data_IF_575254136363
#
_entry.id   IF_575254136363
#
_cell.length_a   1.000
_cell.length_b   1.000
_cell.length_c   1.000
_cell.angle_alpha   90.00
_cell.angle_beta   90.00
_cell.angle_gamma   90.00
#
_symmetry.space_group_name_H-M   'P 1'
#
loop_
_entity.id
_entity.type
_entity.pdbx_description
1 polymer ?
#
# COMPACT_ATOMS: atom_id res chain seq x y z
N UNK A 1 -74.01 3.09 72.53
CA UNK A 1 -75.01 2.95 74.22
C UNK A 1 -73.41 2.29 74.61
N UNK A 2 -73.17 2.07 76.30
CA UNK A 2 -72.32 1.19 76.63
C UNK A 2 -71.19 2.41 76.78
N UNK A 3 -70.00 1.99 77.70
CA UNK A 3 -68.57 2.13 77.76
C UNK A 3 -67.39 1.16 77.92
N UNK A 4 -65.99 1.74 77.47
CA UNK A 4 -64.72 0.78 78.66
C UNK A 4 -64.07 1.99 77.32
N UNK A 5 -62.66 1.94 77.75
CA UNK A 5 -62.15 3.35 79.04
C UNK A 5 -60.61 1.97 79.56
N UNK A 6 -59.62 2.69 79.75
CA UNK A 6 -58.52 2.42 80.16
C UNK A 6 -57.53 1.45 79.42
N UNK A 7 -56.16 1.58 79.58
CA UNK A 7 -55.10 2.14 80.46
C UNK A 7 -53.46 1.76 79.59
N UNK A 8 -52.49 2.38 79.68
CA UNK A 8 -51.43 3.25 80.44
C UNK A 8 -50.10 3.35 80.21
N UNK A 9 -49.01 4.53 80.09
CA UNK A 9 -48.28 4.37 80.08
C UNK A 9 -47.17 4.10 79.18
N UNK A 10 -46.28 5.41 78.83
CA UNK A 10 -44.74 5.90 79.06
C UNK A 10 -43.73 4.97 79.62
N UNK A 11 -42.36 5.35 79.50
CA UNK A 11 -41.95 6.43 78.63
C UNK A 11 -40.18 6.83 79.31
N UNK A 12 -39.50 6.83 78.21
CA UNK A 12 -37.78 6.54 78.26
C UNK A 12 -37.17 5.31 78.86
N UNK A 13 -35.66 4.89 78.89
CA UNK A 13 -34.14 5.95 78.64
C UNK A 13 -33.48 4.20 77.85
N UNK A 14 -32.27 5.36 77.37
CA UNK A 14 -31.13 5.74 77.79
C UNK A 14 -30.26 5.81 76.58
N UNK A 15 -29.62 7.13 76.47
CA UNK A 15 -28.68 7.07 75.54
C UNK A 15 -26.94 7.87 76.48
N UNK A 16 -26.45 8.06 75.44
CA UNK A 16 -24.65 7.30 74.82
C UNK A 16 -23.56 7.23 75.27
N UNK A 17 -23.08 6.42 74.48
CA UNK A 17 -21.49 6.26 74.53
C UNK A 17 -20.74 5.55 73.50
N UNK A 18 -20.56 5.58 72.35
CA UNK A 18 -18.95 6.16 71.53
C UNK A 18 -18.09 4.86 71.95
N UNK A 19 -17.58 4.68 70.52
CA UNK A 19 -16.01 5.15 70.34
C UNK A 19 -15.82 4.87 68.88
N UNK A 20 -15.10 5.48 68.03
CA UNK A 20 -15.17 5.77 66.72
C UNK A 20 -13.36 5.32 66.45
N UNK A 21 -12.90 4.39 65.59
CA UNK A 21 -12.55 5.64 64.45
C UNK A 21 -12.79 5.29 62.80
N UNK A 22 -13.04 5.91 61.95
CA UNK A 22 -11.99 6.26 60.97
C UNK A 22 -12.08 5.56 59.33
N UNK A 23 -12.05 6.57 58.51
CA UNK A 23 -11.68 6.90 57.51
C UNK A 23 -12.56 7.01 55.92
N UNK A 24 -12.97 7.82 55.38
CA UNK A 24 -12.58 7.82 53.97
C UNK A 24 -13.07 6.90 52.97
N UNK A 25 -13.53 7.36 51.74
CA UNK A 25 -13.41 8.14 50.93
C UNK A 25 -14.88 8.22 50.01
N UNK A 26 -15.50 9.73 49.94
CA UNK A 26 -15.80 10.36 48.69
C UNK A 26 -16.20 9.91 48.04
N UNK A 27 -17.38 10.11 46.69
CA UNK A 27 -18.21 10.30 46.39
C UNK A 27 -18.80 9.97 45.24
N UNK A 28 -19.98 10.45 45.06
CA UNK A 28 -20.81 10.67 43.76
C UNK A 28 -21.53 9.67 42.44
N UNK A 29 -22.10 8.55 42.89
CA UNK A 29 -22.65 8.29 41.85
C UNK A 29 -23.48 9.57 41.15
N UNK A 30 -22.95 9.78 40.07
CA UNK A 30 -23.69 10.73 38.93
C UNK A 30 -23.65 9.75 37.73
N UNK A 31 -24.96 9.50 37.04
CA UNK A 31 -25.25 8.76 36.00
C UNK A 31 -24.39 9.08 34.94
N UNK A 32 -23.32 8.11 35.17
CA UNK A 32 -22.34 8.02 33.72
C UNK A 32 -23.47 7.29 32.60
N UNK A 33 -24.33 8.03 31.89
CA UNK A 33 -24.17 7.46 30.73
C UNK A 33 -23.37 6.70 29.66
N UNK A 34 -22.63 6.14 29.68
CA UNK A 34 -21.60 5.95 28.86
C UNK A 34 -21.71 5.67 27.72
N UNK A 35 -20.12 7.04 26.87
CA UNK A 35 -20.00 6.94 25.64
C UNK A 35 -19.73 6.48 24.55
N UNK A 36 -20.08 5.34 24.25
CA UNK A 36 -20.29 4.83 22.83
C UNK A 36 -20.58 5.08 21.85
N UNK A 37 -20.41 6.80 21.74
CA UNK A 37 -19.85 7.51 20.35
C UNK A 37 -18.84 8.45 20.81
N UNK A 38 -18.29 8.27 19.57
CA UNK A 38 -16.79 9.44 19.34
C UNK A 38 -16.20 8.56 20.20
N UNK A 39 -15.51 7.03 19.87
CA UNK A 39 -13.89 6.61 19.11
C UNK A 39 -14.21 7.55 17.94
N UNK A 40 -12.93 7.95 17.24
CA UNK A 40 -12.73 8.96 16.29
C UNK A 40 -13.21 8.11 15.38
N UNK A 41 -14.05 7.48 14.48
CA UNK A 41 -14.16 6.82 13.20
C UNK A 41 -12.93 7.85 12.14
N UNK A 42 -12.08 7.15 12.07
CA UNK A 42 -10.93 7.26 11.50
C UNK A 42 -11.63 6.14 10.13
N UNK A 43 -11.14 6.52 8.57
CA UNK A 43 -11.39 5.92 7.67
C UNK A 43 -10.66 4.64 7.58
N UNK A 44 -11.07 3.47 7.30
CA UNK A 44 -10.00 2.20 7.28
C UNK A 44 -8.88 2.51 6.26
N UNK A 45 -7.57 2.00 6.28
CA UNK A 45 -6.39 2.33 5.28
C UNK A 45 -6.84 1.59 4.09
N UNK A 46 -7.07 1.86 3.16
CA UNK A 46 -6.73 0.92 1.54
C UNK A 46 -5.55 0.71 1.38
N UNK A 47 -6.17 -0.68 0.80
CA UNK A 47 -4.54 -1.34 0.29
C UNK A 47 -4.75 -0.75 -1.12
N UNK A 48 -3.80 -0.73 -2.19
CA UNK A 48 -3.38 0.07 -3.75
C UNK A 48 -3.92 -1.24 -4.27
N UNK A 49 -4.20 -0.80 -5.25
CA UNK A 49 -4.65 -1.82 -6.29
C UNK A 49 -3.03 -2.83 -6.81
N UNK A 50 -3.39 -4.18 -6.87
CA UNK A 50 -1.85 -4.89 -7.59
C UNK A 50 -1.76 -4.51 -8.70
N UNK A 51 -0.49 -3.92 -9.00
CA UNK A 51 -0.25 -3.84 -10.85
C UNK A 51 -0.47 -1.76 -10.82
N UNK A 52 -0.65 -0.99 -9.64
CA UNK A 52 -0.40 0.12 -9.64
C UNK A 52 -0.78 0.91 -8.08
N UNK A 53 -0.88 2.40 -8.04
CA UNK A 53 -1.20 3.13 -7.12
C UNK A 53 -2.16 3.77 -6.64
N UNK A 54 -2.90 4.90 -5.43
CA UNK A 54 -3.65 5.03 -5.46
C UNK A 54 -3.21 6.65 -4.30
N UNK A 55 -3.98 7.56 -4.87
CA UNK A 55 -3.93 8.86 -3.77
C UNK A 55 -4.84 9.22 -3.36
N UNK A 56 -4.94 10.21 -2.14
CA UNK A 56 -6.17 10.27 -1.85
C UNK A 56 -6.17 11.74 -1.30
N UNK A 57 -6.94 12.65 -0.79
CA UNK A 57 -7.14 13.84 -0.81
C UNK A 57 -8.30 14.24 0.75
N UNK A 58 -7.93 14.52 1.40
CA UNK A 58 -9.34 14.96 2.64
C UNK A 58 -9.50 16.22 2.26
N UNK A 59 -10.97 16.47 2.14
CA UNK A 59 -11.73 18.16 2.16
C UNK A 59 -12.08 19.09 3.50
N UNK A 60 -12.69 20.24 3.17
CA UNK A 60 -12.14 20.61 4.47
C UNK A 60 -13.18 20.33 5.80
N UNK A 61 -13.95 19.18 5.22
CA UNK A 61 -15.42 18.65 6.12
C UNK A 61 -14.41 16.99 6.83
N UNK A 62 -13.47 16.78 6.45
CA UNK A 62 -13.05 15.65 6.87
C UNK A 62 -14.02 14.11 5.75
N UNK A 63 -13.73 14.69 4.91
CA UNK A 63 -14.50 13.39 3.45
C UNK A 63 -13.03 12.96 3.29
N UNK A 64 -12.33 11.93 3.72
CA UNK A 64 -11.34 11.41 2.43
C UNK A 64 -11.95 10.87 1.00
N UNK A 65 -11.05 11.39 -0.03
CA UNK A 65 -11.46 11.03 -1.38
C UNK A 65 -10.57 9.98 -2.12
N UNK A 66 -10.37 8.78 -2.65
CA UNK A 66 -9.24 8.40 -2.93
C UNK A 66 -9.10 8.17 -4.40
N UNK A 67 -8.45 8.04 -5.21
CA UNK A 67 -8.60 8.10 -6.59
C UNK A 67 -7.18 6.77 -6.92
N UNK A 68 -7.69 5.50 -7.72
CA UNK A 68 -6.34 5.03 -8.22
C UNK A 68 -6.03 4.75 -9.56
N UNK A 69 -4.86 4.75 -10.40
CA UNK A 69 -4.20 4.58 -11.30
C UNK A 69 -3.27 3.58 -11.57
N UNK A 70 -3.09 2.60 -12.69
CA UNK A 70 -2.44 1.55 -13.31
C UNK A 70 -1.08 2.57 -12.96
N UNK A 71 -0.10 1.45 -13.16
CA UNK A 71 1.34 1.60 -13.35
C UNK A 71 1.35 1.37 -14.98
N UNK A 72 2.45 1.96 -15.54
CA UNK A 72 2.42 2.13 -17.41
C UNK A 72 2.27 0.59 -17.69
N UNK A 73 1.87 0.50 -18.69
CA UNK A 73 1.44 -0.91 -19.89
C UNK A 73 -0.40 -1.64 -18.56
N UNK A 74 -0.73 -1.52 -17.89
CA UNK A 74 -1.72 -2.01 -17.09
C UNK A 74 -3.03 -1.29 -17.20
N UNK A 75 -4.00 -1.72 -17.40
CA UNK A 75 -5.53 -0.98 -17.33
C UNK A 75 -6.05 -1.92 -15.61
N UNK A 76 -7.27 -0.46 -15.81
CA UNK A 76 -8.23 -1.24 -15.07
C UNK A 76 -9.17 -1.99 -15.97
N UNK A 77 -9.53 -3.95 -15.56
CA UNK A 77 -10.86 -4.39 -16.44
C UNK A 77 -12.14 -3.82 -16.55
N UNK A 78 -12.53 -2.70 -15.24
CA UNK A 78 -13.62 -1.76 -15.42
C UNK A 78 -12.84 -0.59 -14.75
N UNK A 79 -13.52 0.76 -15.76
CA UNK A 79 -13.47 2.07 -15.21
C UNK A 79 -12.96 2.38 -13.53
N UNK A 80 -12.11 2.01 -13.06
CA UNK A 80 -12.08 2.89 -11.53
C UNK A 80 -12.54 3.66 -10.96
N UNK A 81 -13.69 3.84 -10.05
CA UNK A 81 -14.54 4.91 -9.13
C UNK A 81 -13.61 5.49 -8.26
N UNK A 82 -13.87 6.79 -8.04
CA UNK A 82 -13.13 7.34 -6.85
C UNK A 82 -13.59 6.64 -5.32
N UNK A 83 -12.80 6.35 -4.38
CA UNK A 83 -13.33 5.35 -3.35
C UNK A 83 -14.03 6.67 -2.35
N UNK A 84 -15.14 6.93 -1.79
CA UNK A 84 -15.28 8.33 -0.63
C UNK A 84 -15.91 7.31 0.81
N UNK A 85 -14.83 8.13 1.70
CA UNK A 85 -15.16 7.99 3.15
C UNK A 85 -15.49 8.84 3.92
N UNK A 86 -16.64 9.12 4.83
CA UNK A 86 -16.66 10.44 5.87
C UNK A 86 -16.05 9.90 7.07
N UNK A 87 -15.80 11.04 7.79
CA UNK A 87 -15.54 10.46 9.13
C UNK A 87 -16.79 10.42 10.03
N UNK A 88 -18.15 10.41 9.35
CA UNK A 88 -19.50 9.93 10.26
C UNK A 88 -19.63 8.57 9.69
N UNK A 89 -19.75 7.98 8.75
CA UNK A 89 -19.93 6.50 8.00
C UNK A 89 -18.58 6.15 8.48
N UNK A 90 -17.22 6.16 8.95
CA UNK A 90 -16.42 5.55 8.55
C UNK A 90 -15.96 4.02 7.65
N UNK A 91 -16.60 4.18 6.39
CA UNK A 91 -16.63 3.07 6.04
C UNK A 91 -16.40 3.57 4.02
N UNK A 92 -15.99 3.16 3.18
CA UNK A 92 -15.52 3.47 2.17
C UNK A 92 -16.69 2.90 1.04
N UNK A 93 -17.24 4.10 0.17
CA UNK A 93 -17.95 3.89 -0.93
C UNK A 93 -17.47 4.01 -2.40
N UNK A 94 -17.96 3.01 -3.53
CA UNK A 94 -19.12 2.47 -3.55
C UNK A 94 -18.47 0.93 -3.14
N UNK A 95 -17.23 1.13 -2.53
CA UNK A 95 -16.24 -0.10 -2.69
C UNK A 95 -15.47 -0.51 -1.04
N UNK A 96 -14.95 -1.20 -0.52
CA UNK A 96 -13.89 -1.32 0.30
C UNK A 96 -12.74 -1.33 -0.30
N UNK A 97 -12.34 -1.40 -1.38
CA UNK A 97 -11.32 -1.41 -2.06
C UNK A 97 -10.96 -0.89 -3.66
N UNK A 98 -9.81 -0.75 -4.39
CA UNK A 98 -10.03 -0.93 -6.21
C UNK A 98 -10.10 -1.73 -6.70
N UNK A 99 -10.10 -1.99 -7.87
CA UNK A 99 -9.94 -2.79 -8.90
C UNK A 99 -8.94 -2.91 -9.04
N UNK A 100 -8.50 -4.34 -9.19
CA UNK A 100 -6.67 -4.87 -9.48
C UNK A 100 -6.69 -4.06 -11.28
N UNK A 101 -5.42 -3.87 -11.34
CA UNK A 101 -5.09 -3.66 -12.87
C UNK A 101 -4.78 -4.89 -13.66
N UNK A 102 -4.78 -5.04 -14.58
CA UNK A 102 -3.81 -6.18 -15.87
C UNK A 102 -3.39 -5.59 -16.71
N UNK A 103 -2.50 -6.79 -17.10
CA UNK A 103 -1.82 -6.11 -18.67
C UNK A 103 -2.82 -6.54 -19.68
N UNK A 104 -3.03 -6.08 -20.57
CA UNK A 104 -3.90 -5.75 -21.94
C UNK A 104 -3.24 -7.24 -22.33
N UNK A 105 -4.07 -8.37 -23.08
CA UNK A 105 -4.08 -9.37 -23.29
C UNK A 105 -3.49 -9.98 -24.01
N UNK A 106 -2.33 -10.05 -24.49
CA UNK A 106 -1.39 -10.65 -25.14
C UNK A 106 -1.64 -11.66 -26.38
N UNK A 107 -1.64 -11.48 -27.11
CA UNK A 107 -2.00 -12.29 -28.05
C UNK A 107 -3.08 -13.98 -27.63
N UNK A 108 -4.07 -14.45 -28.16
CA UNK A 108 -4.72 -15.40 -27.95
C UNK A 108 -3.34 -17.04 -28.40
N UNK A 109 -3.67 -17.68 -27.04
CA UNK A 109 -2.63 -18.43 -27.00
C UNK A 109 -1.16 -18.80 -26.32
N UNK A 110 -1.57 -17.43 -25.39
CA UNK A 110 -0.75 -17.35 -24.44
C UNK A 110 -1.09 -16.98 -23.18
N UNK A 111 -1.12 -17.32 -21.65
CA UNK A 111 -0.92 -16.86 -20.32
C UNK A 111 -1.18 -15.56 -20.36
N UNK A 112 -1.42 -14.44 -19.71
CA UNK A 112 -1.27 -13.19 -19.07
C UNK A 112 -0.17 -13.70 -18.10
N UNK A 113 0.42 -12.37 -18.01
CA UNK A 113 1.59 -12.36 -16.82
C UNK A 113 0.55 -12.16 -15.58
N UNK A 114 0.46 -12.52 -14.69
CA UNK A 114 -0.14 -12.56 -13.37
C UNK A 114 1.07 -11.45 -12.71
N UNK A 115 -0.02 -10.88 -11.65
CA UNK A 115 0.67 -9.73 -10.74
C UNK A 115 0.94 -10.50 -9.51
N UNK A 116 1.75 -9.81 -8.89
CA UNK A 116 2.13 -10.52 -7.04
C UNK A 116 0.79 -9.73 -6.52
N UNK A 117 0.31 -10.18 -5.46
CA UNK A 117 -0.80 -9.48 -4.75
C UNK A 117 0.00 -8.66 -3.76
N UNK A 118 -0.69 -7.28 -3.20
CA UNK A 118 -0.27 -6.51 -2.43
C UNK A 118 0.17 -6.94 -0.87
N UNK A 119 1.21 -7.67 -0.31
CA UNK A 119 1.99 -8.51 0.60
C UNK A 119 1.52 -9.72 0.57
N UNK A 120 2.04 -10.01 -0.69
CA UNK A 120 2.45 -11.23 -1.18
C UNK A 120 3.08 -11.69 -1.99
N UNK A 121 2.82 -12.70 -2.68
CA UNK A 121 3.96 -13.23 -3.82
C UNK A 121 2.87 -14.48 -4.62
N UNK A 122 3.32 -15.52 -5.64
CA UNK A 122 3.11 -16.41 -6.27
C UNK A 122 4.09 -17.33 -6.50
N UNK A 123 4.19 -18.22 -7.09
CA UNK A 123 5.24 -19.44 -7.31
C UNK A 123 4.08 -20.35 -8.75
N UNK A 124 4.61 -20.61 -9.63
CA UNK A 124 4.36 -20.87 -10.65
C UNK A 124 4.43 -22.39 -10.61
N UNK A 125 4.22 -23.63 -11.58
CA UNK A 125 4.54 -24.65 -11.89
C UNK A 125 3.52 -24.78 -13.35
N UNK A 126 4.56 -25.76 -14.26
CA UNK A 126 4.02 -26.07 -15.44
C UNK A 126 3.70 -27.79 -15.70
N UNK A 127 2.43 -27.81 -15.72
CA UNK A 127 2.16 -29.81 -15.49
C UNK A 127 2.68 -29.70 -17.28
N UNK A 128 2.56 -30.89 -17.27
CA UNK A 128 3.15 -32.09 -18.63
C UNK A 128 2.36 -32.08 -19.91
N UNK A 129 1.30 -31.68 -18.99
CA UNK A 129 0.14 -31.11 -20.56
C UNK A 129 0.14 -29.24 -20.77
N UNK A 130 0.96 -28.65 -20.43
CA UNK A 130 1.29 -27.66 -20.53
C UNK A 130 0.74 -26.67 -20.03
N UNK A 131 -0.43 -26.87 -18.82
CA UNK A 131 -1.03 -26.49 -17.76
C UNK A 131 -0.25 -25.44 -17.30
N UNK A 132 -0.29 -24.05 -17.45
CA UNK A 132 0.66 -23.34 -15.88
C UNK A 132 -0.76 -22.83 -14.28
N UNK A 133 -0.13 -23.54 -13.64
CA UNK A 133 -1.00 -23.31 -12.31
C UNK A 133 0.28 -22.53 -11.17
N UNK A 134 -0.45 -21.68 -11.06
CA UNK A 134 0.33 -20.44 -9.99
C UNK A 134 -0.39 -20.64 -9.05
N UNK A 135 0.51 -20.79 -7.32
CA UNK A 135 -0.23 -20.84 -6.18
C UNK A 135 0.39 -19.01 -5.62
N UNK A 136 -0.41 -18.69 -4.91
CA UNK A 136 0.34 -17.48 -4.17
C UNK A 136 0.16 -17.48 -2.95
N UNK A 137 1.06 -16.34 -1.97
CA UNK A 137 0.91 -16.71 -0.91
C UNK A 137 1.24 -15.17 -0.59
N UNK A 138 0.86 -15.13 1.08
CA UNK A 138 0.71 -13.80 1.72
C UNK A 138 1.75 -13.91 2.31
N UNK A 139 2.93 -12.42 3.17
CA UNK A 139 4.02 -12.44 3.86
C UNK A 139 2.86 -12.88 5.46
N UNK A 140 3.89 -13.06 6.31
CA UNK A 140 3.78 -13.91 7.76
C UNK A 140 2.84 -12.36 8.13
N UNK A 141 1.59 -12.72 9.16
CA UNK A 141 1.06 -11.78 9.75
C UNK A 141 0.01 -11.40 8.73
N UNK A 142 0.16 -11.69 7.32
CA UNK A 142 -1.42 -11.59 6.18
C UNK A 142 -1.98 -12.66 5.69
N UNK A 143 -3.21 -12.60 5.42
CA UNK A 143 -3.87 -14.09 4.94
C UNK A 143 -4.41 -13.46 3.39
N UNK A 144 -5.21 -14.31 2.98
CA UNK A 144 -5.81 -13.91 1.66
C UNK A 144 -8.11 -13.97 2.68
N UNK A 145 -7.94 -13.21 1.85
CA UNK A 145 -9.83 -13.11 1.73
C UNK A 145 -10.75 -14.46 1.69
N UNK A 146 -10.07 -15.14 0.31
CA UNK A 146 -10.50 -16.05 -0.30
C UNK A 146 -9.69 -17.50 -0.03
N UNK A 147 -10.91 -18.64 -0.17
CA UNK A 147 -9.64 -20.16 0.21
C UNK A 147 -9.04 -20.46 -1.06
N UNK A 148 -9.04 -19.53 -2.30
CA UNK A 148 -8.92 -19.98 -3.29
C UNK A 148 -7.25 -19.36 -3.85
N UNK A 149 -6.40 -19.70 -3.34
CA UNK A 149 -5.09 -18.91 -3.62
C UNK A 149 -4.33 -19.58 -4.85
N UNK A 150 -4.90 -20.64 -5.68
CA UNK A 150 -4.25 -21.20 -7.32
C UNK A 150 -5.35 -20.78 -8.16
N UNK A 151 -4.71 -20.08 -8.90
CA UNK A 151 -4.82 -20.07 -10.68
C UNK A 151 -4.40 -20.71 -11.29
N UNK A 152 -5.03 -21.26 -12.45
CA UNK A 152 -4.47 -22.53 -13.60
C UNK A 152 -4.73 -21.68 -14.38
N UNK A 153 -3.90 -21.83 -15.51
CA UNK A 153 -4.09 -21.42 -17.26
C UNK A 153 -3.72 -22.04 -18.06
N UNK A 154 -5.18 -22.97 -18.81
CA UNK A 154 -5.02 -23.43 -20.00
C UNK A 154 -4.21 -23.01 -21.24
N UNK A 155 -3.25 -22.99 -21.73
CA UNK A 155 -2.45 -22.64 -22.77
C UNK A 155 -3.71 -22.52 -24.42
N UNK A 156 -4.54 -23.31 -24.58
CA UNK A 156 -5.00 -23.22 -25.97
C UNK A 156 -6.39 -22.52 -25.06
N UNK A 157 -6.89 -22.28 -24.36
CA UNK A 157 -7.45 -20.71 -23.55
C UNK A 157 -7.37 -19.39 -23.32
N UNK A 158 -5.91 -19.35 -23.05
CA UNK A 158 -4.87 -18.64 -22.77
C UNK A 158 -5.76 -17.11 -21.50
N UNK A 159 -6.61 -18.15 -20.59
CA UNK A 159 -6.90 -17.03 -19.61
C UNK A 159 -7.04 -18.27 -18.29
N UNK A 160 -6.53 -17.87 -17.39
CA UNK A 160 -6.69 -18.07 -15.54
C UNK A 160 -7.85 -18.42 -15.40
N UNK A 161 -8.04 -19.31 -14.61
CA UNK A 161 -9.46 -19.64 -14.03
C UNK A 161 -8.99 -19.56 -12.49
N UNK A 162 -9.69 -19.46 -11.57
CA UNK A 162 -11.04 -19.17 -11.41
C UNK A 162 -11.20 -17.50 -11.67
N UNK A 163 -9.63 -16.81 -11.37
CA UNK A 163 -9.86 -15.67 -12.12
C UNK A 163 -8.76 -15.20 -12.73
N UNK A 164 -8.79 -14.07 -13.01
CA UNK A 164 -7.16 -13.29 -13.92
C UNK A 164 -5.97 -12.96 -12.77
N UNK A 165 -6.30 -12.59 -11.50
CA UNK A 165 -5.11 -12.00 -11.17
C UNK A 165 -5.59 -12.88 -9.26
N UNK A 166 -4.66 -13.04 -8.09
CA UNK A 166 -4.91 -12.92 -6.96
C UNK A 166 -5.49 -11.92 -6.38
N UNK A 167 -6.17 -11.94 -5.44
CA UNK A 167 -6.65 -11.06 -4.28
C UNK A 167 -5.24 -10.27 -3.16
N UNK A 168 -5.43 -8.91 -3.06
CA UNK A 168 -5.09 -8.38 -2.35
C UNK A 168 -4.87 -9.51 -0.57
N UNK A 169 -3.38 -9.17 -0.19
CA UNK A 169 -3.30 -9.99 1.52
C UNK A 169 -3.53 -9.17 2.27
N UNK A 170 -4.37 -9.20 3.09
CA UNK A 170 -5.11 -8.46 4.32
C UNK A 170 -4.32 -8.70 5.82
N UNK A 171 -3.93 -7.74 6.52
CA UNK A 171 -3.44 -7.97 7.84
C UNK A 171 -4.20 -9.39 8.74
N UNK A 172 -3.65 -10.06 8.71
CA UNK A 172 -4.52 -11.95 9.49
C UNK A 172 -5.04 -11.27 10.95
N UNK A 173 -6.18 -11.16 11.16
CA UNK A 173 -6.88 -11.56 12.60
C UNK A 173 -6.34 -12.85 13.34
N UNK A 174 -5.68 -13.50 12.89
CA UNK A 174 -5.01 -14.66 13.63
C UNK A 174 -3.73 -14.18 13.79
N UNK A 175 -2.89 -13.49 13.61
CA UNK A 175 -1.90 -13.18 13.91
C UNK A 175 -1.66 -12.69 15.26
N UNK A 176 -2.05 -11.87 15.88
CA UNK A 176 -2.51 -11.77 17.15
C UNK A 176 -2.37 -13.06 18.10
N UNK A 177 -2.38 -13.82 18.08
CA UNK A 177 -2.20 -15.19 18.64
C UNK A 177 -1.24 -16.55 18.15
N UNK A 178 -0.69 -16.08 16.76
CA UNK A 178 -0.15 -17.16 16.53
C UNK A 178 1.81 -16.97 16.56
N UNK A 179 2.24 -16.05 17.52
CA UNK A 179 3.24 -15.75 17.68
C UNK A 179 4.47 -16.87 18.47
N UNK A 180 3.90 -17.91 18.34
CA UNK A 180 4.94 -18.93 19.28
C UNK A 180 5.60 -20.13 18.27
N UNK A 181 5.24 -19.82 17.09
CA UNK A 181 6.81 -20.03 16.20
C UNK A 181 7.22 -19.16 15.27
N UNK A 182 8.66 -18.68 15.74
CA UNK A 182 9.46 -17.24 15.60
C UNK A 182 10.45 -17.67 14.62
N UNK A 183 9.52 -17.45 13.29
CA UNK A 183 10.35 -17.01 12.45
C UNK A 183 11.02 -15.43 12.70
N UNK A 184 12.41 -15.57 13.12
CA UNK A 184 13.10 -15.03 14.31
C UNK A 184 13.46 -12.98 13.97
N UNK A 185 13.31 -13.15 12.45
CA UNK A 185 12.98 -11.38 12.13
C UNK A 185 11.57 -11.40 10.97
N UNK A 186 11.56 -10.19 11.63
CA UNK A 186 10.54 -9.39 10.81
C UNK A 186 10.29 -9.62 9.38
N UNK A 187 9.27 -10.29 8.65
CA UNK A 187 9.21 -10.11 7.38
C UNK A 187 10.07 -8.75 6.53
N UNK A 188 10.39 -8.73 5.06
CA UNK A 188 11.06 -7.71 4.27
C UNK A 188 9.99 -7.75 3.60
N UNK A 189 8.78 -6.52 3.55
CA UNK A 189 8.13 -5.94 2.51
C UNK A 189 8.60 -6.14 0.84
N UNK A 190 7.73 -7.07 0.14
CA UNK A 190 8.31 -7.30 -1.54
C UNK A 190 8.49 -5.76 -2.03
N UNK A 191 9.45 -5.57 -2.97
CA UNK A 191 9.85 -4.56 -4.01
C UNK A 191 8.51 -4.06 -4.57
N UNK A 192 8.36 -2.81 -4.53
CA UNK A 192 7.06 -2.48 -5.52
C UNK A 192 7.38 -3.07 -7.06
N UNK A 193 6.45 -3.51 -7.63
CA UNK A 193 6.61 -3.63 -9.07
C UNK A 193 7.66 -5.03 -9.14
N UNK A 194 7.31 -5.96 -7.92
CA UNK A 194 8.48 -7.28 -7.89
C UNK A 194 7.90 -8.44 -6.91
N UNK A 195 8.29 -9.04 -6.95
CA UNK A 195 8.45 -9.97 -5.89
C UNK A 195 9.63 -11.01 -4.88
N UNK A 196 9.44 -11.87 -3.85
CA UNK A 196 10.57 -12.17 -3.58
C UNK A 196 10.55 -13.76 -3.15
N UNK A 197 11.66 -14.68 -3.44
CA UNK A 197 11.63 -15.97 -2.86
C UNK A 197 12.29 -16.38 -2.04
N UNK A 198 11.94 -16.70 -0.31
CA UNK A 198 12.33 -17.40 0.55
C UNK A 198 12.79 -19.31 0.56
N UNK A 199 13.88 -19.52 0.58
CA UNK A 199 14.34 -20.52 1.04
C UNK A 199 14.93 -20.92 2.33
N UNK A 200 14.35 -21.96 2.90
CA UNK A 200 15.14 -21.99 4.50
C UNK A 200 15.95 -23.00 4.76
N UNK A 201 17.37 -22.94 5.08
CA UNK A 201 18.41 -23.95 4.87
C UNK A 201 18.22 -24.81 6.34
N UNK A 202 19.08 -26.85 6.49
CA UNK A 202 18.90 -27.41 7.30
C UNK A 202 19.65 -26.78 8.50
N UNK A 203 19.64 -25.05 8.52
CA UNK A 203 20.37 -24.60 10.14
C UNK A 203 19.08 -23.83 10.63
N UNK A 204 17.68 -23.62 9.62
CA UNK A 204 17.22 -22.39 10.04
C UNK A 204 16.94 -21.45 10.06
N UNK A 205 18.47 -20.75 9.23
CA UNK A 205 18.35 -19.76 8.33
C UNK A 205 17.76 -19.46 7.22
N UNK A 206 16.82 -18.33 7.13
CA UNK A 206 16.10 -18.01 6.35
C UNK A 206 16.92 -17.00 4.69
N UNK A 207 17.21 -17.88 3.55
CA UNK A 207 17.61 -16.91 2.55
C UNK A 207 16.34 -16.19 1.69
N UNK A 208 16.50 -15.22 1.62
CA UNK A 208 15.66 -14.37 0.30
C UNK A 208 16.40 -13.74 -0.70
N UNK A 209 15.60 -13.96 -2.02
CA UNK A 209 16.06 -12.86 -3.34
C UNK A 209 15.01 -12.47 -4.21
N UNK A 210 14.99 -10.83 -4.01
CA UNK A 210 13.66 -10.32 -4.63
C UNK A 210 14.24 -10.40 -6.17
N UNK A 211 13.10 -10.22 -6.90
CA UNK A 211 12.66 -10.25 -8.49
C UNK A 211 11.74 -9.17 -8.70
N UNK A 212 11.97 -8.60 -9.95
CA UNK A 212 11.58 -7.66 -10.88
C UNK A 212 10.22 -8.48 -12.04
N UNK A 213 9.39 -7.48 -12.07
CA UNK A 213 8.17 -8.24 -13.01
C UNK A 213 9.46 -7.56 -14.84
N UNK A 214 8.94 -8.61 -15.36
CA UNK A 214 9.07 -8.92 -16.81
C UNK A 214 8.81 -7.27 -17.24
N UNK A 215 9.70 -6.55 -17.60
CA UNK A 215 9.79 -5.39 -18.33
C UNK A 215 10.44 -3.76 -17.15
N UNK A 216 10.76 -4.41 -15.82
CA UNK A 216 11.26 -3.95 -14.59
C UNK A 216 12.65 -4.03 -14.40
N UNK A 217 13.38 -3.39 -13.84
CA UNK A 217 15.17 -3.19 -13.50
C UNK A 217 14.57 -2.71 -12.01
N UNK A 218 15.69 -3.07 -11.21
CA UNK A 218 16.25 -2.54 -9.55
C UNK A 218 16.28 -0.82 -10.13
N UNK A 219 16.03 0.07 -8.77
CA UNK A 219 16.42 1.33 -8.53
C UNK A 219 17.81 1.52 -8.13
N UNK A 220 18.60 0.35 -7.57
CA UNK A 220 19.43 0.41 -6.96
C UNK A 220 20.10 -1.12 -7.19
N UNK A 221 21.24 -1.70 -7.42
CA UNK A 221 21.91 -3.22 -7.27
C UNK A 221 21.06 -3.74 -6.01
N UNK A 222 20.56 -4.85 -6.19
CA UNK A 222 20.27 -6.08 -4.51
C UNK A 222 21.41 -6.05 -4.50
N UNK A 223 21.30 -6.45 -3.08
CA UNK A 223 22.53 -7.30 -2.69
C UNK A 223 22.51 -8.98 -3.37
N UNK A 224 23.36 -9.74 -3.12
CA UNK A 224 23.42 -11.04 -4.25
C UNK A 224 22.58 -12.03 -3.52
N UNK A 225 22.35 -11.81 -2.12
CA UNK A 225 21.45 -12.59 -0.87
C UNK A 225 20.61 -11.60 -0.13
N UNK A 226 19.69 -12.21 0.57
CA UNK A 226 19.07 -11.22 1.80
C UNK A 226 19.19 -12.91 2.68
N UNK A 227 19.85 -12.65 3.78
CA UNK A 227 19.82 -13.42 4.55
C UNK A 227 19.32 -13.29 6.40
N UNK A 228 18.33 -13.68 6.64
CA UNK A 228 17.89 -13.54 8.11
C UNK A 228 18.71 -15.14 9.01
N UNK A 229 19.14 -14.12 9.93
CA UNK A 229 19.81 -15.26 10.98
C UNK A 229 19.98 -14.56 12.61
N UNK A 230 19.95 -15.08 13.78
CA UNK A 230 19.41 -14.66 14.82
C UNK A 230 18.47 -13.62 15.08
N UNK A 231 17.45 -13.25 14.08
CA UNK A 231 16.29 -12.34 13.86
C UNK A 231 17.11 -11.06 13.47
N UNK A 232 18.17 -11.09 12.66
CA UNK A 232 18.66 -9.80 11.74
C UNK A 232 18.80 -10.12 10.56
N UNK A 233 18.34 -9.50 9.68
CA UNK A 233 18.83 -9.42 8.13
C UNK A 233 20.09 -9.07 7.81
N UNK A 234 20.69 -9.45 6.72
CA UNK A 234 21.88 -8.89 6.34
C UNK A 234 21.85 -9.39 4.87
N UNK A 235 21.95 -8.15 4.02
CA UNK A 235 21.91 -6.89 4.23
C UNK A 235 20.51 -5.84 5.72
N UNK A 236 20.82 -5.28 6.08
CA UNK A 236 19.35 -4.73 7.08
C UNK A 236 18.94 -3.75 6.09
N UNK A 237 17.49 -3.87 5.95
CA UNK A 237 16.66 -2.94 5.07
C UNK A 237 15.93 -3.52 4.43
N UNK A 238 14.92 -3.22 3.58
CA UNK A 238 14.07 -2.98 2.41
C UNK A 238 14.97 -4.01 1.21
N UNK A 239 13.94 -4.81 0.22
CA UNK A 239 14.53 -4.54 -1.09
C UNK A 239 14.41 -3.18 -1.79
N UNK A 240 15.16 -2.73 -3.18
CA UNK A 240 15.28 -1.50 -3.90
C UNK A 240 14.04 -1.85 -4.60
N UNK A 241 12.90 -1.32 -5.00
CA UNK A 241 11.80 -1.18 -5.29
C UNK A 241 12.46 -1.65 -7.16
N UNK A 242 11.42 -1.74 -7.85
CA UNK A 242 11.61 -2.14 -9.20
C UNK A 242 10.88 -1.00 -10.11
N UNK A 243 11.54 -0.13 -10.99
CA UNK A 243 11.10 0.75 -11.60
C UNK A 243 11.20 0.41 -13.25
N UNK A 244 10.19 0.50 -13.94
CA UNK A 244 9.83 0.25 -15.61
C UNK A 244 11.45 0.40 -16.28
N UNK A 245 12.12 -0.88 -16.79
CA UNK A 245 13.16 -0.64 -17.37
C UNK A 245 12.80 0.45 -18.52
N UNK A 246 11.82 0.64 -19.10
CA UNK A 246 11.81 1.80 -20.19
C UNK A 246 11.76 3.05 -19.51
N UNK A 247 11.69 3.51 -18.51
CA UNK A 247 12.21 5.05 -18.05
C UNK A 247 13.30 5.05 -18.20
N UNK A 248 14.00 4.98 -19.09
CA UNK A 248 14.77 6.03 -19.70
C UNK A 248 14.10 6.32 -20.88
N UNK A 249 13.88 7.75 -20.48
CA UNK A 249 13.45 8.71 -21.46
C UNK A 249 14.21 8.87 -22.63
N UNK A 250 13.71 8.77 -23.70
CA UNK A 250 14.94 9.05 -24.95
C UNK A 250 15.82 10.22 -24.88
N UNK A 251 17.19 10.09 -24.76
CA UNK A 251 17.67 11.04 -24.29
C UNK A 251 17.63 12.53 -25.20
N UNK A 252 17.38 13.67 -24.28
CA UNK A 252 17.08 15.03 -25.31
C UNK A 252 18.30 15.25 -26.18
N UNK A 253 18.74 15.65 -27.39
CA UNK A 253 19.74 16.07 -28.04
C UNK A 253 20.08 17.04 -27.34
N UNK A 254 21.43 17.30 -27.12
CA UNK A 254 21.99 18.90 -27.12
C UNK A 254 21.30 20.25 -27.63
N UNK A 255 21.15 21.21 -27.22
CA UNK A 255 20.45 22.22 -27.91
C UNK A 255 22.46 22.66 -28.48
N UNK A 256 22.10 23.58 -29.07
CA UNK A 256 23.03 24.36 -30.21
C UNK A 256 23.71 25.13 -29.32
N UNK A 257 24.43 25.58 -28.62
CA UNK A 257 25.33 26.44 -27.87
C UNK A 257 24.97 26.46 -26.58
N UNK A 258 23.70 25.47 -26.03
CA UNK A 258 23.38 25.55 -24.31
C UNK A 258 23.55 24.36 -24.27
N UNK A 259 22.40 24.03 -23.16
CA UNK A 259 22.50 22.49 -22.47
C UNK A 259 21.54 21.82 -21.96
N UNK A 260 21.09 20.85 -21.55
CA UNK A 260 19.97 20.62 -20.47
C UNK A 260 20.18 20.10 -18.64
N UNK A 261 19.89 21.06 -18.09
CA UNK A 261 20.25 19.97 -16.60
C UNK A 261 19.09 19.34 -16.47
N UNK A 262 19.12 18.13 -16.20
CA UNK A 262 18.59 16.52 -15.61
C UNK A 262 18.43 16.85 -14.23
N UNK A 263 17.72 16.33 -13.67
CA UNK A 263 17.10 15.84 -11.89
C UNK A 263 16.62 14.82 -11.74
N UNK A 264 17.01 13.47 -11.44
CA UNK A 264 15.57 13.12 -10.60
C UNK A 264 15.06 13.23 -9.14
N UNK A 265 14.08 13.25 -9.13
CA UNK A 265 13.28 12.98 -8.07
C UNK A 265 13.14 11.54 -7.53
N UNK A 266 12.91 12.33 -5.79
CA UNK A 266 12.37 10.51 -5.00
C UNK A 266 11.34 9.96 -5.71
N UNK A 267 10.53 10.22 -6.56
CA UNK A 267 9.60 9.52 -7.60
C UNK A 267 10.12 8.39 -8.71
N UNK A 268 10.99 8.85 -8.48
CA UNK A 268 12.02 8.42 -10.00
C UNK A 268 11.77 8.98 -11.62
N UNK A 269 11.11 10.25 -11.14
CA UNK A 269 10.87 10.84 -12.22
C UNK A 269 11.60 12.24 -12.30
N UNK A 270 12.44 12.16 -13.78
CA UNK A 270 13.74 12.96 -14.47
C UNK A 270 12.85 14.15 -14.71
N UNK A 271 13.44 15.15 -14.42
CA UNK A 271 13.34 16.64 -15.02
C UNK A 271 14.17 17.42 -15.42
N UNK A 272 14.20 17.82 -16.75
CA UNK A 272 15.03 18.79 -17.34
C UNK A 272 14.86 20.00 -17.56
N UNK A 273 15.71 21.14 -17.44
CA UNK A 273 15.90 22.46 -17.64
C UNK A 273 16.69 22.72 -18.88
N UNK A 274 16.40 23.21 -20.01
CA UNK A 274 17.21 24.32 -20.81
C UNK A 274 17.90 25.28 -20.45
N UNK A 275 18.98 25.54 -21.08
CA UNK A 275 20.20 26.87 -20.73
C UNK A 275 21.12 27.11 -21.95
N UNK A 276 20.49 28.34 -22.20
CA UNK A 276 21.51 28.87 -23.08
C UNK A 276 22.93 28.82 -22.86
N UNK A 277 24.55 28.93 -23.42
CA UNK A 277 25.27 29.40 -23.06
C UNK A 277 25.11 31.34 -22.76
N UNK A 278 26.28 31.51 -21.91
CA UNK A 278 26.45 33.14 -22.11
C UNK A 278 26.50 33.73 -23.66
N UNK A 279 25.97 34.86 -23.66
CA UNK A 279 25.77 35.79 -25.06
C UNK A 279 24.42 34.99 -26.07
N UNK A 280 24.11 33.84 -25.66
CA UNK A 280 23.03 33.35 -26.33
C UNK A 280 21.58 32.89 -26.02
N UNK A 281 20.72 33.31 -26.89
CA UNK A 281 19.10 32.92 -26.24
C UNK A 281 18.50 31.55 -27.02
N UNK A 282 16.91 31.51 -26.78
CA UNK A 282 16.59 30.43 -27.68
C UNK A 282 16.08 31.01 -28.66
N UNK A 283 16.21 30.14 -29.99
CA UNK A 283 15.54 30.65 -31.27
C UNK A 283 13.69 30.30 -31.30
N UNK A 284 13.68 29.93 -30.21
CA UNK A 284 12.07 29.59 -30.02
C UNK A 284 11.79 29.49 -28.53
N UNK A 285 9.95 29.96 -27.94
CA UNK A 285 9.95 29.45 -26.59
C UNK A 285 10.28 28.53 -26.00
N UNK A 286 10.99 28.23 -24.87
CA UNK A 286 11.10 27.27 -24.35
C UNK A 286 10.68 26.79 -23.49
N UNK A 287 10.05 24.99 -23.11
CA UNK A 287 10.00 25.06 -21.92
C UNK A 287 9.97 25.68 -20.35
N UNK A 288 9.49 25.47 -19.72
CA UNK A 288 10.29 25.70 -18.56
C UNK A 288 11.01 24.57 -17.96
N UNK A 289 10.17 23.21 -17.94
CA UNK A 289 10.73 21.62 -17.45
C UNK A 289 10.28 21.09 -18.97
N UNK A 290 10.96 20.00 -18.74
CA UNK A 290 10.41 19.08 -19.25
C UNK A 290 11.13 17.74 -18.80
N UNK A 291 9.38 17.06 -18.63
CA UNK A 291 9.29 16.17 -17.12
C UNK A 291 9.39 14.99 -17.71
N UNK A 292 10.06 14.03 -17.71
CA UNK A 292 10.25 12.64 -18.07
C UNK A 292 8.72 11.76 -17.80
N UNK A 293 7.64 11.29 -18.70
CA UNK A 293 5.98 10.53 -18.64
C UNK A 293 6.17 9.79 -19.56
N UNK A 294 6.00 8.26 -18.79
CA UNK A 294 5.51 7.31 -19.13
C UNK A 294 7.10 6.83 -20.65
N UNK A 295 8.09 7.11 -20.28
CA UNK A 295 9.65 7.10 -21.47
C UNK A 295 9.63 8.14 -22.61
N UNK A 296 8.29 9.62 -22.62
CA UNK A 296 8.75 10.43 -23.25
C UNK A 296 8.73 11.43 -22.61
N UNK A 297 9.28 12.91 -23.06
CA UNK A 297 9.85 14.12 -22.58
C UNK A 297 8.54 14.79 -22.78
N UNK A 298 7.53 15.47 -21.72
CA UNK A 298 6.56 16.95 -21.81
C UNK A 298 7.08 18.07 -21.47
N UNK A 299 6.52 18.99 -22.27
CA UNK A 299 5.91 18.57 -23.61
C UNK A 299 6.62 18.36 -24.28
N UNK A 300 6.20 17.26 -25.36
CA UNK A 300 6.69 16.45 -26.67
C UNK A 300 6.78 17.53 -27.62
N UNK A 301 8.07 17.57 -28.31
CA UNK A 301 8.30 19.00 -29.86
C UNK A 301 9.90 18.89 -29.88
N UNK A 302 10.15 19.63 -30.86
CA UNK A 302 11.55 19.87 -31.04
C UNK A 302 12.26 20.71 -29.96
N UNK A 303 12.88 19.93 -29.69
CA UNK A 303 13.88 20.56 -28.68
C UNK A 303 14.66 21.99 -29.14
N UNK A 304 14.27 23.33 -28.48
CA UNK A 304 14.91 24.57 -28.73
C UNK A 304 16.59 24.81 -28.72
N UNK A 305 17.05 24.73 -30.09
CA UNK A 305 18.35 25.67 -29.89
C UNK A 305 18.57 26.82 -29.57
N UNK A 306 19.96 27.49 -29.57
CA UNK A 306 19.67 28.68 -28.86
C UNK A 306 21.03 29.53 -29.90
N UNK A 307 20.53 30.84 -30.43
CA UNK A 307 21.29 31.63 -31.36
C UNK A 307 21.66 33.02 -30.63
N UNK A 308 23.04 33.36 -31.21
CA UNK A 308 23.68 34.51 -30.28
C UNK A 308 22.50 35.92 -30.30
N UNK A 309 22.35 36.30 -29.52
CA UNK A 309 21.45 37.60 -28.90
C UNK A 309 22.84 38.65 -29.48
N UNK A 310 21.45 39.53 -30.33
CA UNK A 310 21.91 40.52 -31.44
C UNK A 310 22.25 41.98 -30.64
N UNK A 311 22.63 42.15 -29.55
CA UNK A 311 22.75 42.97 -28.05
C UNK A 311 24.13 43.10 -27.27
N UNK A 312 25.13 42.83 -28.10
CA UNK A 312 26.12 43.43 -27.68
C UNK A 312 26.90 43.63 -28.87
#
# INVERSE_FOLDING_TARGET
MRRFALLLIWIAVVAPASIEPGRDERSSNKEKKTSDAAERSHCPRLLPPTGGTYNCFVDRYGTHTCSAACWPGLEFQSPSQPLICTAADGVWTPTDRFPNCIRESTAAGTCPALLAPVYGGYSCRMGSDGVKTCSGSCADGYEFDAPTTSLTCDPNVGTWTPTDQFPNCRPSTRARRSSQVATQCEPIPPPMSGSYSCMLDHLGRMTCNPTCMDGFEFEAPPAAEYVCADGAWSPPGPYPNCVFAGQKCEKIPPPVWGSYHCQTDHTGTERCYPACMQGYEFESPAAAEYVCINGQFSPPGPYPNCRKSEGE
#
